data_IF_620198922625
#
_entry.id   IF_620198922625
#
_cell.length_a   1.000
_cell.length_b   1.000
_cell.length_c   1.000
_cell.angle_alpha   90.00
_cell.angle_beta   90.00
_cell.angle_gamma   90.00
#
_symmetry.space_group_name_H-M   'P 1'
#
loop_
_entity.id
_entity.type
_entity.pdbx_description
1 polymer ?
#
# COMPACT_ATOMS: atom_id res chain seq x y z
N UNK A 1 20.07 2.76 6.80
CA UNK A 1 19.05 3.75 7.23
C UNK A 1 19.72 5.03 7.54
N UNK A 2 21.19 5.30 6.95
CA UNK A 2 21.47 6.50 7.41
C UNK A 2 21.16 8.08 6.82
N UNK A 3 20.83 7.66 5.32
CA UNK A 3 19.85 8.49 4.53
C UNK A 3 18.41 8.65 4.90
N UNK A 4 17.61 8.25 6.21
CA UNK A 4 16.23 8.00 6.22
C UNK A 4 15.77 7.47 4.24
N UNK A 5 15.86 6.32 3.90
CA UNK A 5 15.31 6.12 2.66
C UNK A 5 13.98 5.44 2.46
N UNK A 6 13.16 5.34 3.71
CA UNK A 6 12.00 4.72 4.02
C UNK A 6 10.89 6.02 3.67
N UNK A 7 9.84 6.42 3.04
CA UNK A 7 8.83 7.41 2.63
C UNK A 7 7.55 7.15 3.93
N UNK A 8 7.22 7.74 4.29
CA UNK A 8 5.19 7.75 4.68
C UNK A 8 5.21 6.74 6.05
N UNK A 9 6.41 7.54 7.19
CA UNK A 9 6.58 6.28 8.00
C UNK A 9 6.37 5.16 8.42
N UNK A 10 7.60 4.23 6.90
CA UNK A 10 7.93 3.79 7.11
C UNK A 10 8.73 3.59 8.43
N UNK A 11 9.64 2.47 9.02
CA UNK A 11 10.22 2.01 9.65
C UNK A 11 11.60 1.46 9.02
N UNK A 12 12.67 2.21 8.72
CA UNK A 12 13.65 1.58 8.26
C UNK A 12 14.69 0.70 9.34
N UNK A 13 15.28 -0.65 8.98
CA UNK A 13 15.88 -1.65 9.03
C UNK A 13 16.95 -1.98 8.59
N UNK A 14 18.24 -1.77 8.83
CA UNK A 14 19.67 -1.81 8.60
C UNK A 14 19.54 -3.66 8.33
N UNK A 15 19.58 -3.87 6.65
CA UNK A 15 20.16 -5.22 6.68
C UNK A 15 21.32 -5.95 6.80
N UNK A 16 21.76 -6.94 7.15
CA UNK A 16 23.24 -7.44 7.40
C UNK A 16 24.02 -7.54 6.36
N UNK A 17 23.70 -7.50 5.18
CA UNK A 17 23.83 -7.42 3.96
C UNK A 17 24.96 -5.87 3.87
N UNK A 18 26.32 -5.81 3.60
CA UNK A 18 26.89 -4.46 3.73
C UNK A 18 26.21 -3.64 2.15
N UNK A 19 25.34 -2.41 3.03
CA UNK A 19 25.00 -1.12 2.39
C UNK A 19 23.65 -1.58 1.71
N UNK A 20 23.05 -2.61 2.22
CA UNK A 20 21.51 -2.79 1.95
C UNK A 20 21.07 -2.10 3.01
N UNK A 21 19.04 -1.82 2.93
CA UNK A 21 18.17 -1.66 3.93
C UNK A 21 17.72 -1.99 3.64
N UNK A 22 16.11 -2.56 4.64
CA UNK A 22 14.76 -2.88 4.49
C UNK A 22 13.70 -1.71 5.14
N UNK A 23 12.84 -1.14 4.06
CA UNK A 23 11.61 -0.42 4.79
C UNK A 23 10.75 -1.60 4.98
N UNK A 24 10.23 -1.49 6.53
CA UNK A 24 8.49 -1.86 6.88
C UNK A 24 7.78 -1.10 6.58
N UNK A 25 7.24 -0.81 5.75
CA UNK A 25 5.54 0.24 5.25
C UNK A 25 4.83 0.36 6.49
N UNK A 26 4.42 1.21 7.05
CA UNK A 26 3.31 1.42 7.28
C UNK A 26 2.21 1.41 6.14
N UNK A 27 0.72 0.65 7.28
CA UNK A 27 -0.47 0.38 6.29
C UNK A 27 -1.04 1.17 5.58
N UNK A 28 -1.12 1.30 4.46
CA UNK A 28 -1.48 2.24 3.20
C UNK A 28 -0.42 1.87 2.14
N UNK A 29 0.70 1.74 2.52
CA UNK A 29 1.94 1.76 1.69
C UNK A 29 2.89 0.78 1.49
N UNK A 30 3.37 0.79 0.01
CA UNK A 30 4.17 -0.36 -0.42
C UNK A 30 5.10 -0.03 -1.05
N UNK A 31 6.02 -0.59 -1.67
CA UNK A 31 7.63 -0.45 -2.20
C UNK A 31 8.82 -0.49 -1.56
N UNK A 32 9.48 -0.58 -2.18
CA UNK A 32 11.21 -0.80 -1.41
C UNK A 32 11.27 0.53 -0.35
N UNK A 33 10.93 1.83 -0.92
CA UNK A 33 10.90 2.57 -0.18
C UNK A 33 10.00 3.43 0.57
N UNK A 34 8.66 2.44 0.76
CA UNK A 34 7.21 3.02 0.95
C UNK A 34 6.69 3.97 0.49
N UNK A 35 7.44 4.35 -0.96
CA UNK A 35 6.71 5.61 -1.38
C UNK A 35 5.21 5.12 -2.27
N UNK A 36 4.95 3.82 -2.79
CA UNK A 36 4.07 3.73 -3.15
C UNK A 36 2.37 3.57 -2.11
N UNK A 37 1.66 4.26 -2.74
CA UNK A 37 0.32 4.49 -1.53
C UNK A 37 -0.97 2.60 -2.30
N UNK A 38 -0.54 2.05 -1.18
CA UNK A 38 -1.70 0.61 -0.88
C UNK A 38 -2.88 1.80 -0.94
N UNK A 39 -3.70 1.56 -1.93
CA UNK A 39 -4.68 2.49 -2.18
C UNK A 39 -6.24 1.30 -0.91
N UNK A 40 -5.68 -0.32 -1.48
CA UNK A 40 -6.86 -1.19 -0.63
C UNK A 40 -6.01 -1.38 0.56
N UNK A 41 -5.07 -1.26 1.24
CA UNK A 41 -4.68 -1.39 2.48
C UNK A 41 -5.75 -0.29 4.02
N UNK A 42 -6.61 0.65 3.03
CA UNK A 42 -7.75 1.67 3.73
C UNK A 42 -9.36 0.80 4.08
N UNK A 43 -8.68 -0.66 3.07
CA UNK A 43 -10.31 -1.12 3.03
C UNK A 43 -11.70 -0.44 2.78
N UNK A 44 -10.81 0.65 1.20
CA UNK A 44 -12.10 1.62 0.74
C UNK A 44 -13.30 1.08 0.21
N UNK A 45 -13.33 -0.56 -0.39
CA UNK A 45 -14.03 -1.25 -0.54
C UNK A 45 -15.64 -1.41 0.53
N UNK A 46 -16.59 -1.16 0.38
CA UNK A 46 -18.07 -1.10 1.22
C UNK A 46 -18.66 -2.88 0.72
N UNK A 47 -19.68 -3.12 1.63
CA UNK A 47 -20.45 -3.80 1.13
C UNK A 47 -19.98 -5.17 0.81
N UNK A 48 -19.04 -5.53 1.55
CA UNK A 48 -17.82 -7.30 1.08
C UNK A 48 -17.49 -6.99 -0.38
N UNK A 49 -17.38 -5.55 -1.22
CA UNK A 49 -16.63 -5.20 -2.61
C UNK A 49 -14.97 -6.41 -2.02
N UNK A 50 -14.79 -6.72 -3.22
CA UNK A 50 -13.08 -6.52 -3.13
C UNK A 50 -12.75 -6.02 -3.79
N UNK A 51 -11.29 -5.48 -2.60
CA UNK A 51 -10.78 -4.42 -3.39
C UNK A 51 -9.37 -4.81 -4.07
N UNK A 52 -9.27 -4.40 -5.20
CA UNK A 52 -7.77 -4.77 -6.09
C UNK A 52 -6.94 -3.44 -6.13
N UNK A 53 -5.73 -3.65 -5.99
CA UNK A 53 -4.80 -2.24 -6.12
C UNK A 53 -4.70 -2.10 -7.82
N UNK A 54 -5.02 -0.84 -8.78
CA UNK A 54 -4.50 -0.46 -9.85
C UNK A 54 -3.59 -0.02 -10.44
N UNK A 55 -2.60 -0.45 -11.44
CA UNK A 55 -1.62 -0.11 -11.70
C UNK A 55 -1.16 1.35 -11.66
N UNK A 56 -2.30 2.27 -11.80
CA UNK A 56 -2.22 3.37 -10.96
C UNK A 56 -1.34 3.52 -9.57
N UNK A 57 -0.45 4.69 -9.58
CA UNK A 57 -0.31 4.65 -7.93
C UNK A 57 -1.11 5.61 -6.96
N UNK A 58 -1.27 4.89 -6.04
CA UNK A 58 -2.57 5.36 -5.11
C UNK A 58 -3.88 5.24 -5.65
N UNK A 59 -4.19 4.29 -6.78
CA UNK A 59 -5.95 4.27 -7.02
C UNK A 59 -5.70 2.54 -6.55
N UNK A 60 -7.08 2.29 -6.73
CA UNK A 60 -8.01 0.86 -6.43
C UNK A 60 -9.22 0.51 -7.10
N UNK A 61 -9.37 -0.13 -7.26
CA UNK A 61 -10.66 -0.63 -7.94
C UNK A 61 -11.31 -1.29 -6.89
N UNK A 62 -12.64 -1.27 -6.63
CA UNK A 62 -13.43 -2.08 -6.22
C UNK A 62 -14.47 -3.02 -6.71
N UNK A 63 -14.33 -4.23 -6.52
CA UNK A 63 -15.36 -5.39 -7.49
C UNK A 63 -16.52 -5.58 -6.52
N UNK A 64 -17.81 -5.20 -7.13
CA UNK A 64 -18.67 -4.79 -5.97
C UNK A 64 -19.56 -6.25 -6.11
N UNK A 65 -20.07 -7.32 -4.66
CA UNK A 65 -20.62 -8.14 -4.88
C UNK A 65 -22.24 -7.84 -5.30
N UNK A 66 -22.65 -9.10 -5.86
CA UNK A 66 -24.02 -9.07 -6.54
C UNK A 66 -25.08 -8.55 -5.63
N UNK A 67 -25.93 -7.09 -6.56
CA UNK A 67 -26.62 -6.54 -5.92
C UNK A 67 -26.50 -4.98 -5.35
N UNK A 68 -24.83 -4.75 -5.53
CA UNK A 68 -24.60 -3.79 -5.20
C UNK A 68 -23.88 -2.75 -6.37
N UNK A 69 -24.03 -1.39 -5.91
CA UNK A 69 -23.34 -0.46 -7.41
C UNK A 69 -22.98 0.68 -7.01
N UNK A 70 -21.47 1.06 -7.04
CA UNK A 70 -21.27 2.01 -6.77
C UNK A 70 -19.67 2.45 -6.79
N UNK A 71 -18.40 3.84 -6.69
CA UNK A 71 -17.69 3.23 -7.09
C UNK A 71 -16.90 2.82 -5.84
N UNK A 72 -17.44 2.89 -4.75
CA UNK A 72 -16.85 2.15 -3.62
C UNK A 72 -18.01 0.89 -2.96
N UNK A 73 -18.48 0.33 -4.06
CA UNK A 73 -19.73 -0.42 -3.91
C UNK A 73 -21.21 -0.12 -3.91
#
# INVERSE_FOLDING_TARGET
>A
CASFPCANGGTCSDSCDLGSFHCTCAPGFAGGMCHIWEACASFPCANGGTCSDSCDLGSFHCTCAPGFAGGMC
#
